data_IF_173112723078
#
_entry.id   IF_173112723078
#
_cell.length_a   1.000
_cell.length_b   1.000
_cell.length_c   1.000
_cell.angle_alpha   90.00
_cell.angle_beta   90.00
_cell.angle_gamma   90.00
#
_symmetry.space_group_name_H-M   'P 1'
#
loop_
_entity.id
_entity.type
_entity.pdbx_description
1 polymer ?
#
# COMPACT_ATOMS: atom_id res chain seq x y z
N UNK A 1 -54.88 -25.62 32.86
CA UNK A 1 -53.38 -25.92 33.80
C UNK A 1 -52.31 -26.43 32.35
N UNK A 2 -53.11 -27.56 31.35
CA UNK A 2 -51.98 -28.24 30.55
C UNK A 2 -51.32 -27.08 29.42
N UNK A 3 -51.81 -26.07 28.88
CA UNK A 3 -51.07 -24.83 27.80
C UNK A 3 -49.94 -24.37 28.22
N UNK A 4 -50.20 -24.41 29.64
CA UNK A 4 -48.43 -23.29 30.16
C UNK A 4 -47.29 -24.98 30.16
N UNK A 5 -47.34 -25.79 30.51
CA UNK A 5 -46.56 -26.30 30.80
C UNK A 5 -45.83 -26.87 28.96
N UNK A 6 -47.07 -26.98 28.04
CA UNK A 6 -46.46 -27.11 26.58
C UNK A 6 -45.46 -25.47 25.89
N UNK A 7 -46.17 -24.15 26.19
CA UNK A 7 -45.12 -23.50 26.22
C UNK A 7 -43.86 -23.26 26.84
N UNK A 8 -43.72 -23.50 28.14
CA UNK A 8 -42.54 -24.02 28.92
C UNK A 8 -41.37 -24.78 28.18
N UNK A 9 -41.77 -25.83 27.49
CA UNK A 9 -41.04 -26.98 27.25
C UNK A 9 -40.86 -26.64 25.57
N UNK A 10 -41.36 -25.57 24.99
CA UNK A 10 -40.80 -25.76 23.79
C UNK A 10 -40.23 -24.03 24.11
N UNK A 11 -39.67 -23.29 24.87
CA UNK A 11 -39.10 -22.37 25.08
C UNK A 11 -38.00 -22.71 25.81
N UNK A 12 -37.57 -23.73 26.25
CA UNK A 12 -36.51 -24.71 27.10
C UNK A 12 -35.86 -25.10 25.18
N UNK A 13 -36.99 -26.07 25.09
CA UNK A 13 -36.01 -26.34 24.05
C UNK A 13 -35.06 -25.69 22.84
N UNK A 14 -36.04 -24.88 22.86
CA UNK A 14 -35.77 -23.73 21.24
C UNK A 14 -34.34 -23.05 22.17
N UNK A 15 -34.11 -22.92 23.11
CA UNK A 15 -33.25 -22.19 24.00
C UNK A 15 -31.80 -23.38 23.95
N UNK A 16 -32.33 -24.76 24.11
CA UNK A 16 -30.97 -25.80 24.10
C UNK A 16 -30.51 -26.22 22.90
N UNK A 17 -31.75 -25.68 21.62
CA UNK A 17 -31.19 -26.06 20.44
C UNK A 17 -29.99 -24.97 19.69
N UNK A 18 -30.68 -23.56 20.43
CA UNK A 18 -30.12 -22.52 20.03
C UNK A 18 -28.61 -22.48 20.83
N UNK A 19 -28.00 -23.11 22.09
CA UNK A 19 -27.13 -23.53 22.56
C UNK A 19 -26.32 -24.25 21.79
N UNK A 20 -26.99 -24.99 21.35
CA UNK A 20 -26.07 -26.35 20.58
C UNK A 20 -25.53 -26.43 18.89
N UNK A 21 -26.38 -25.20 18.60
CA UNK A 21 -25.64 -24.01 17.71
C UNK A 21 -24.37 -23.49 18.19
N UNK A 22 -24.50 -22.73 19.36
CA UNK A 22 -23.31 -21.89 19.56
C UNK A 22 -21.95 -22.54 19.93
N UNK A 23 -22.37 -23.83 20.37
CA UNK A 23 -21.26 -24.74 21.16
C UNK A 23 -20.24 -25.32 20.00
N UNK A 24 -21.11 -25.90 18.90
CA UNK A 24 -20.79 -26.10 17.41
C UNK A 24 -19.61 -25.17 16.85
N UNK A 25 -20.08 -23.65 16.83
CA UNK A 25 -19.60 -22.64 16.03
C UNK A 25 -18.18 -22.28 17.40
N UNK A 26 -18.54 -22.01 18.27
CA UNK A 26 -17.19 -22.42 19.18
C UNK A 26 -15.97 -23.46 19.11
N UNK A 27 -16.51 -24.81 18.98
CA UNK A 27 -15.79 -26.23 18.55
C UNK A 27 -14.83 -25.66 16.94
N UNK A 28 -15.81 -25.28 16.08
CA UNK A 28 -15.30 -25.17 14.87
C UNK A 28 -14.41 -23.99 14.19
N UNK A 29 -14.76 -23.06 15.44
CA UNK A 29 -13.66 -21.66 15.46
C UNK A 29 -12.30 -22.08 16.01
N UNK A 30 -11.85 -22.84 17.05
CA UNK A 30 -11.55 -23.18 17.91
C UNK A 30 -10.38 -24.55 17.12
N UNK A 31 -11.46 -25.07 16.48
CA UNK A 31 -10.32 -25.97 15.66
C UNK A 31 -10.14 -25.11 14.52
N UNK A 32 -10.29 -24.25 14.26
CA UNK A 32 -10.15 -23.57 12.66
C UNK A 32 -9.09 -22.08 12.88
N UNK A 33 -8.67 -21.52 13.92
CA UNK A 33 -8.06 -20.67 14.50
C UNK A 33 -6.83 -20.84 14.41
N UNK A 34 -6.03 -21.98 14.52
CA UNK A 34 -5.07 -21.65 14.30
C UNK A 34 -4.48 -21.87 12.66
N UNK A 35 -5.43 -21.87 11.33
CA UNK A 35 -5.61 -21.93 10.09
C UNK A 35 -5.78 -20.49 9.53
N UNK A 36 -6.67 -19.94 10.48
CA UNK A 36 -7.17 -18.61 10.23
C UNK A 36 -5.90 -17.36 10.75
N UNK A 37 -5.54 -17.89 11.99
CA UNK A 37 -4.27 -17.17 12.21
C UNK A 37 -2.90 -16.90 11.67
N UNK A 38 -2.72 -18.66 11.31
CA UNK A 38 -1.71 -18.52 10.02
C UNK A 38 -1.81 -18.12 8.93
N UNK A 39 -2.83 -17.91 8.17
CA UNK A 39 -3.58 -17.30 7.08
C UNK A 39 -3.53 -15.98 7.32
N UNK A 40 -4.03 -15.05 7.90
CA UNK A 40 -3.47 -13.87 8.61
C UNK A 40 -2.34 -13.25 8.60
N UNK A 41 -0.91 -14.23 8.88
CA UNK A 41 -0.23 -13.87 9.30
C UNK A 41 0.43 -13.95 7.71
N UNK A 42 0.49 -14.75 7.26
CA UNK A 42 1.16 -14.83 5.70
C UNK A 42 0.18 -13.70 4.97
N UNK A 43 -0.87 -13.12 5.20
CA UNK A 43 -1.39 -12.55 4.09
C UNK A 43 -0.70 -10.73 4.91
N UNK A 44 -0.74 -10.58 5.78
CA UNK A 44 0.25 -9.19 6.54
C UNK A 44 1.36 -9.28 5.93
N UNK A 45 2.23 -10.32 5.90
CA UNK A 45 3.64 -10.32 5.60
C UNK A 45 3.99 -10.10 4.73
N UNK A 46 2.43 -10.39 3.65
CA UNK A 46 2.97 -10.56 2.00
C UNK A 46 2.48 -9.12 1.59
N UNK A 47 1.28 -8.39 2.21
CA UNK A 47 1.00 -6.94 1.97
C UNK A 47 1.93 -6.19 2.52
N UNK A 48 2.32 -6.45 3.43
CA UNK A 48 3.56 -5.21 4.10
C UNK A 48 4.26 -5.13 2.51
N UNK A 49 4.87 -6.27 2.53
CA UNK A 49 5.98 -6.16 1.22
C UNK A 49 5.32 -5.54 0.14
N UNK A 50 3.89 -5.93 -0.29
CA UNK A 50 3.69 -5.50 -1.85
C UNK A 50 3.23 -3.65 -1.50
N UNK A 51 2.76 -3.20 -0.61
CA UNK A 51 2.18 -1.85 -0.23
C UNK A 51 3.65 -1.17 0.13
N UNK A 52 4.60 -1.77 0.40
CA UNK A 52 6.09 -1.36 -0.10
C UNK A 52 6.21 -1.06 -1.08
N UNK A 53 6.45 -2.13 -1.40
CA UNK A 53 7.05 -2.22 -3.41
C UNK A 53 6.06 -0.69 -4.21
N UNK A 54 5.08 -1.00 -4.00
CA UNK A 54 3.92 0.02 -4.70
C UNK A 54 4.42 1.48 -4.63
N UNK A 55 4.71 1.68 -3.09
CA UNK A 55 4.96 2.80 -2.21
C UNK A 55 6.55 3.20 -2.94
N UNK A 56 7.45 2.28 -2.94
CA UNK A 56 8.47 2.78 -3.78
C UNK A 56 8.42 2.65 -5.25
N UNK A 57 7.55 2.28 -5.72
CA UNK A 57 7.65 2.66 -7.39
C UNK A 57 6.94 4.13 -7.79
N UNK A 58 6.14 4.28 -6.64
CA UNK A 58 5.48 5.44 -6.85
C UNK A 58 6.26 6.47 -6.54
N UNK A 59 7.23 6.41 -5.58
CA UNK A 59 8.37 7.43 -4.96
C UNK A 59 9.25 7.56 -6.35
N UNK A 60 9.98 6.22 -7.05
CA UNK A 60 10.39 6.45 -8.32
C UNK A 60 9.91 7.20 -9.65
N UNK A 61 8.25 6.72 -9.66
CA UNK A 61 7.97 7.44 -10.63
C UNK A 61 8.01 9.54 -10.34
N UNK A 62 7.92 9.74 -9.61
CA UNK A 62 8.10 11.10 -8.97
C UNK A 62 9.12 11.12 -9.40
N UNK A 63 10.29 11.03 -8.71
CA UNK A 63 11.90 11.38 -8.97
C UNK A 63 11.77 11.30 -10.72
N UNK A 64 11.71 10.14 -10.97
CA UNK A 64 12.17 10.43 -12.70
C UNK A 64 10.94 11.63 -13.52
N UNK A 65 9.62 11.67 -13.13
CA UNK A 65 9.28 12.81 -13.51
C UNK A 65 9.54 13.96 -13.54
N UNK A 66 9.72 14.62 -11.85
CA UNK A 66 10.71 15.23 -11.55
C UNK A 66 12.26 15.68 -12.05
N UNK A 67 12.89 15.02 -12.66
CA UNK A 67 14.26 14.65 -13.34
C UNK A 67 14.00 15.07 -15.07
N UNK A 68 13.10 14.44 -15.55
CA UNK A 68 12.48 14.75 -17.06
C UNK A 68 12.17 16.13 -17.30
N UNK A 69 11.57 17.10 -15.85
CA UNK A 69 11.03 18.41 -15.92
C UNK A 69 12.23 19.08 -15.59
N UNK A 70 13.53 18.93 -15.11
CA UNK A 70 14.09 19.83 -14.56
C UNK A 70 15.33 19.84 -16.02
N UNK A 71 15.35 18.45 -16.57
CA UNK A 71 16.03 17.98 -18.03
C UNK A 71 15.60 19.32 -19.11
N UNK A 72 14.61 19.19 -19.31
CA UNK A 72 13.42 20.20 -20.24
C UNK A 72 13.96 21.82 -19.50
N UNK A 73 13.62 22.17 -18.52
CA UNK A 73 14.16 23.53 -17.88
C UNK A 73 15.30 23.60 -17.99
N UNK A 74 16.72 23.13 -17.57
CA UNK A 74 17.89 23.36 -18.14
C UNK A 74 18.17 23.34 -19.88
N UNK A 75 17.81 22.30 -20.38
CA UNK A 75 17.74 22.80 -21.92
C UNK A 75 17.50 23.82 -22.16
N UNK A 76 16.10 24.54 -21.89
CA UNK A 76 15.53 26.01 -21.74
C UNK A 76 16.26 27.23 -21.54
N UNK A 77 16.83 26.86 -20.47
CA UNK A 77 17.75 27.68 -19.82
C UNK A 77 19.22 27.67 -20.19
N UNK A 78 19.80 26.68 -20.65
CA UNK A 78 20.80 26.87 -21.17
C UNK A 78 20.77 27.39 -22.75
N UNK A 79 19.61 27.09 -23.68
CA UNK A 79 19.90 28.24 -24.56
C UNK A 79 19.30 29.17 -24.37
N UNK A 80 18.66 29.98 -23.33
CA UNK A 80 19.22 31.24 -23.21
C UNK A 80 20.35 32.13 -22.52
N UNK A 81 20.91 30.69 -22.07
CA UNK A 81 22.54 31.81 -21.22
C UNK A 81 23.14 31.80 -22.37
N UNK A 82 23.35 30.76 -23.57
CA UNK A 82 23.56 30.81 -24.67
C UNK A 82 23.98 32.16 -25.56
N UNK A 83 22.29 32.89 -25.62
CA UNK A 83 21.93 33.96 -26.20
C UNK A 83 22.18 35.25 -25.39
N UNK A 84 22.99 35.02 -24.27
CA UNK A 84 23.55 36.26 -23.36
C UNK A 84 22.90 36.40 -22.28
N UNK A 85 21.69 35.98 -21.82
CA UNK A 85 20.96 36.26 -20.79
C UNK A 85 21.72 35.55 -19.28
N UNK A 86 22.23 36.66 -18.57
CA UNK A 86 23.06 36.12 -17.46
C UNK A 86 22.01 35.36 -16.30
N UNK A 87 21.04 35.98 -16.22
CA UNK A 87 19.66 35.24 -14.85
C UNK A 87 19.75 33.45 -15.93
N UNK A 88 19.83 33.18 -16.97
CA UNK A 88 19.05 31.93 -17.21
C UNK A 88 20.40 31.41 -16.83
N UNK A 89 21.52 31.46 -17.64
CA UNK A 89 22.73 30.88 -16.90
C UNK A 89 22.83 30.56 -14.93
N UNK A 90 22.12 31.56 -14.63
CA UNK A 90 22.06 30.78 -13.39
C UNK A 90 21.15 29.73 -12.92
N UNK A 91 20.18 30.09 -13.61
CA UNK A 91 18.99 29.00 -13.59
C UNK A 91 19.54 27.64 -14.02
N UNK A 92 20.25 27.52 -15.02
CA UNK A 92 20.59 26.39 -15.79
C UNK A 92 21.77 26.00 -14.96
N UNK A 93 22.58 26.21 -13.85
CA UNK A 93 23.37 25.98 -13.15
C UNK A 93 22.91 25.35 -12.11
N UNK A 94 21.61 26.08 -11.39
CA UNK A 94 20.77 25.46 -10.82
C UNK A 94 20.00 23.87 -10.68
N UNK A 95 19.43 24.45 -12.10
CA UNK A 95 18.73 23.19 -12.73
C UNK A 95 20.00 21.55 -12.91
N UNK A 96 20.92 22.02 -13.05
CA UNK A 96 21.92 21.34 -13.29
C UNK A 96 21.79 20.64 -11.95
N UNK A 97 22.16 21.37 -10.95
CA UNK A 97 22.56 21.53 -9.81
C UNK A 97 21.79 20.08 -8.97
N UNK A 98 20.54 20.36 -9.53
CA UNK A 98 19.59 19.54 -8.79
C UNK A 98 19.54 18.63 -9.82
N UNK A 99 19.51 17.82 -10.85
CA UNK A 99 20.07 16.89 -11.63
C UNK A 99 20.77 15.77 -10.85
N UNK A 100 21.61 16.49 -11.06
CA UNK A 100 23.24 15.75 -10.51
C UNK A 100 22.76 15.28 -8.92
N UNK A 101 21.70 15.94 -8.13
CA UNK A 101 21.39 15.20 -6.25
C UNK A 101 20.40 14.31 -6.82
N UNK A 102 19.70 14.15 -7.62
CA UNK A 102 18.53 13.05 -8.35
C UNK A 102 19.00 12.21 -8.42
N UNK A 103 20.35 12.22 -9.71
CA UNK A 103 20.41 11.01 -10.45
C UNK A 103 21.38 9.83 -9.64
N UNK A 104 21.62 9.83 -8.29
CA UNK A 104 22.23 9.02 -7.87
C UNK A 104 21.29 7.86 -6.81
N UNK A 105 19.78 8.85 -6.61
CA UNK A 105 18.49 7.88 -6.31
C UNK A 105 17.74 7.47 -7.38
N UNK A 106 17.81 7.34 -8.51
CA UNK A 106 17.61 6.72 -9.52
C UNK A 106 17.76 5.55 -10.14
N UNK A 107 17.41 4.38 -10.74
CA UNK A 107 17.60 2.63 -11.06
C UNK A 107 18.48 3.42 -12.06
N UNK A 108 19.73 2.95 -12.71
CA UNK A 108 20.09 2.54 -13.90
C UNK A 108 19.72 2.26 -15.11
N UNK A 109 19.60 2.99 -16.28
CA UNK A 109 18.98 1.73 -17.62
C UNK A 109 19.77 0.89 -18.15
N UNK A 110 19.05 -0.21 -18.30
CA UNK A 110 19.56 -1.43 -18.36
C UNK A 110 20.12 -1.31 -19.92
N UNK A 111 21.80 -1.52 -19.87
CA UNK A 111 22.34 -1.15 -21.36
C UNK A 111 21.37 -2.14 -22.20
N UNK A 112 20.95 -1.72 -22.99
CA UNK A 112 20.92 -2.63 -24.40
C UNK A 112 22.10 -3.23 -25.50
#
# INVERSE_FOLDING_TARGET
>A
MRTVAAGKLLTVGLAAALLQGCLAKAAFDVATAPVRVAAKAVDLATTSQSEADEKRGRELRRREERLGALERSYARHRQRCDSGDQRACDAARRDYAEIQALLPGLPAEPRR
#
